data_IF_524436757385
#
_entry.id   IF_524436757385
#
_cell.length_a   1.000
_cell.length_b   1.000
_cell.length_c   1.000
_cell.angle_alpha   90.00
_cell.angle_beta   90.00
_cell.angle_gamma   90.00
#
_symmetry.space_group_name_H-M   'P 1'
#
loop_
_entity.id
_entity.type
_entity.pdbx_description
1 polymer ?
#
# COMPACT_ATOMS: atom_id res chain seq x y z
N UNK A 1 11.26 11.81 1.62
CA UNK A 1 11.47 10.51 0.63
C UNK A 1 10.90 9.09 1.68
N UNK A 2 10.48 8.02 1.33
CA UNK A 2 10.14 7.39 1.98
C UNK A 2 9.57 5.54 1.67
N UNK A 3 9.30 4.64 2.14
CA UNK A 3 9.03 3.38 1.90
C UNK A 3 7.83 3.12 1.59
N UNK A 4 7.10 2.60 0.77
CA UNK A 4 6.18 1.69 0.20
C UNK A 4 6.47 0.44 -0.05
N UNK A 5 5.05 -0.19 0.11
CA UNK A 5 4.93 -1.10 -0.67
C UNK A 5 4.47 -1.25 -2.26
N UNK A 6 4.98 -2.14 -3.09
CA UNK A 6 5.24 -2.12 -4.15
C UNK A 6 4.05 -2.18 -4.72
N UNK A 7 3.29 -0.93 -5.73
CA UNK A 7 2.29 -0.69 -6.49
C UNK A 7 2.07 -2.10 -7.59
N UNK A 8 1.30 -2.49 -7.22
CA UNK A 8 0.57 -3.60 -7.82
C UNK A 8 -0.32 -3.35 -9.15
N UNK A 9 -0.46 -3.92 -10.22
CA UNK A 9 -1.48 -4.28 -11.21
C UNK A 9 -2.67 -5.26 -11.21
N UNK A 10 -3.97 -4.36 -10.95
CA UNK A 10 -5.13 -5.76 -11.19
C UNK A 10 -5.83 -5.51 -12.36
N UNK A 11 -5.70 -6.04 -13.75
CA UNK A 11 -6.01 -5.51 -14.54
C UNK A 11 -7.90 -6.13 -14.30
N UNK A 12 -8.83 -5.12 -14.61
CA UNK A 12 -10.24 -5.50 -14.85
C UNK A 12 -10.80 -4.89 -13.15
N UNK A 13 -9.77 -4.90 -12.33
CA UNK A 13 -10.84 -4.43 -11.07
C UNK A 13 -11.42 -3.21 -10.72
N UNK A 14 -10.92 -2.24 -11.61
CA UNK A 14 -11.91 -0.98 -11.49
C UNK A 14 -13.20 -0.98 -12.04
N UNK A 15 -13.54 -1.71 -13.44
CA UNK A 15 -14.35 -1.86 -13.52
C UNK A 15 -15.12 -3.04 -12.78
N UNK A 16 -14.62 -4.06 -12.20
CA UNK A 16 -15.09 -4.62 -11.25
C UNK A 16 -16.04 -3.81 -9.91
N UNK A 17 -15.26 -3.22 -9.58
CA UNK A 17 -15.65 -2.25 -8.48
C UNK A 17 -17.07 -1.44 -8.96
N UNK A 18 -17.08 -1.38 -10.16
CA UNK A 18 -18.23 0.04 -10.69
C UNK A 18 -19.35 -1.02 -10.52
N UNK A 19 -19.15 -2.27 -10.78
CA UNK A 19 -20.22 -3.18 -11.13
C UNK A 19 -21.02 -3.30 -9.59
N UNK A 20 -20.32 -3.39 -8.42
CA UNK A 20 -20.88 -2.78 -7.07
C UNK A 20 -22.46 -2.68 -7.39
N UNK A 21 -23.31 -3.04 -6.76
CA UNK A 21 -25.04 -2.48 -6.47
C UNK A 21 -25.44 -3.39 -5.61
N UNK A 22 -26.56 -2.74 -4.78
CA UNK A 22 -27.38 -3.42 -3.08
C UNK A 22 -28.08 -4.27 -3.51
N UNK A 23 -28.69 -4.39 -4.47
CA UNK A 23 -29.52 -5.61 -5.43
C UNK A 23 -28.79 -6.82 -6.00
N UNK A 24 -27.50 -6.43 -6.70
CA UNK A 24 -27.18 -7.27 -7.95
C UNK A 24 -26.03 -8.44 -7.03
N UNK A 25 -25.50 -7.56 -6.10
CA UNK A 25 -24.43 -8.09 -5.59
C UNK A 25 -24.81 -9.10 -4.38
N UNK A 26 -25.46 -10.25 -4.96
CA UNK A 26 -26.62 -10.78 -3.91
C UNK A 26 -25.37 -11.65 -3.00
N UNK A 27 -24.03 -11.68 -3.36
CA UNK A 27 -23.23 -12.71 -2.62
C UNK A 27 -22.04 -11.46 -1.17
N UNK A 28 -22.92 -10.31 -1.21
CA UNK A 28 -21.69 -9.54 -0.93
C UNK A 28 -22.56 -8.75 0.16
N UNK A 29 -22.74 -9.15 1.58
CA UNK A 29 -23.50 -8.33 2.59
C UNK A 29 -23.52 -6.79 2.84
N UNK A 30 -22.15 -6.61 2.48
CA UNK A 30 -21.72 -5.04 2.74
C UNK A 30 -22.17 -4.64 1.70
N UNK A 31 -22.67 -4.80 0.56
CA UNK A 31 -22.58 -3.80 -0.67
C UNK A 31 -24.48 -2.91 -0.24
N UNK A 32 -24.96 -3.38 0.86
CA UNK A 32 -26.47 -2.37 1.28
C UNK A 32 -25.36 -1.36 1.87
N UNK A 33 -25.01 -1.72 2.64
CA UNK A 33 -23.85 -0.59 3.96
C UNK A 33 -22.84 0.10 3.22
N UNK A 34 -22.44 -0.21 2.14
CA UNK A 34 -21.39 0.38 0.78
C UNK A 34 -22.67 1.66 0.55
N UNK A 35 -23.76 0.97 -0.15
CA UNK A 35 -24.63 2.06 -0.96
C UNK A 35 -24.99 3.41 -0.17
N UNK A 36 -25.40 2.90 0.94
CA UNK A 36 -26.27 3.77 1.96
C UNK A 36 -25.19 4.53 3.00
N UNK A 37 -24.14 4.23 2.83
CA UNK A 37 -22.67 5.58 3.23
C UNK A 37 -21.97 6.12 1.73
N UNK A 38 -22.20 5.74 0.87
CA UNK A 38 -20.92 5.87 -0.09
C UNK A 38 -22.33 7.56 -0.45
N UNK A 39 -23.75 6.95 -0.71
CA UNK A 39 -24.88 8.21 -1.00
C UNK A 39 -25.11 8.93 0.30
N UNK A 40 -25.23 8.81 1.46
CA UNK A 40 -25.72 9.00 2.59
C UNK A 40 -27.09 9.59 2.66
N UNK A 41 -27.78 7.73 2.30
CA UNK A 41 -29.20 7.67 2.11
C UNK A 41 -29.21 6.64 2.77
N UNK A 42 -30.60 6.57 3.08
CA UNK A 42 -31.24 4.63 3.01
C UNK A 42 -31.68 4.26 1.85
N UNK A 43 -31.85 2.65 1.74
CA UNK A 43 -32.04 1.77 1.30
C UNK A 43 -33.36 1.08 1.90
N UNK A 44 -34.59 1.68 1.17
CA UNK A 44 -36.16 1.22 2.12
C UNK A 44 -35.56 -0.60 1.50
N UNK A 45 -36.52 -0.78 2.65
CA UNK A 45 -36.55 -2.70 2.66
C UNK A 45 -37.45 -3.16 1.49
N UNK A 46 -37.66 -3.09 0.52
CA UNK A 46 -38.57 -3.82 -0.95
C UNK A 46 -38.97 -2.61 -1.56
N UNK A 47 -38.31 -2.63 -2.94
CA UNK A 47 -39.04 -2.03 -4.22
C UNK A 47 -38.89 -2.89 -5.26
N UNK A 48 -39.51 -3.75 -5.16
CA UNK A 48 -39.86 -4.33 -6.60
C UNK A 48 -40.99 -3.21 -7.29
N UNK A 49 -40.29 -2.50 -8.42
CA UNK A 49 -40.95 -1.61 -8.82
C UNK A 49 -41.78 -0.47 -8.60
N UNK A 50 -41.29 0.66 -7.57
CA UNK A 50 -42.13 1.95 -7.69
C UNK A 50 -41.24 3.04 -8.11
N UNK A 51 -40.95 3.84 -9.03
CA UNK A 51 -40.69 5.17 -8.70
C UNK A 51 -40.83 5.83 -7.39
N UNK A 52 -39.67 6.04 -6.91
CA UNK A 52 -39.93 7.39 -5.71
C UNK A 52 -40.65 8.79 -6.12
N UNK A 53 -41.61 8.35 -5.45
CA UNK A 53 -42.42 9.53 -5.81
C UNK A 53 -42.12 10.59 -4.30
N UNK A 54 -41.58 11.17 -5.04
CA UNK A 54 -41.69 12.80 -4.32
C UNK A 54 -42.73 13.33 -3.55
N UNK A 55 -42.36 12.22 -2.29
CA UNK A 55 -43.11 13.01 -1.28
C UNK A 55 -42.86 12.63 -0.05
N UNK A 56 -42.04 12.77 0.44
CA UNK A 56 -41.76 13.24 2.20
C UNK A 56 -41.88 14.48 1.84
N UNK A 57 -42.44 14.93 2.76
CA UNK A 57 -42.97 16.54 2.83
C UNK A 57 -41.69 17.32 3.80
N UNK A 58 -41.20 18.43 3.27
CA UNK A 58 -40.62 19.21 3.69
C UNK A 58 -41.75 19.85 5.04
N UNK A 59 -40.61 18.99 6.05
CA UNK A 59 -40.94 19.77 7.43
C UNK A 59 -40.20 20.35 8.03
N UNK A 60 -39.92 22.02 7.90
CA UNK A 60 -39.72 22.66 8.48
C UNK A 60 -39.45 23.98 7.81
N UNK A 61 -40.45 24.64 8.02
CA UNK A 61 -41.00 26.04 8.29
C UNK A 61 -41.98 26.11 9.42
N UNK A 62 -41.33 26.85 10.26
CA UNK A 62 -41.76 27.37 11.40
C UNK A 62 -42.73 26.84 12.38
N UNK A 63 -42.30 26.52 13.46
CA UNK A 63 -43.53 26.02 14.59
C UNK A 63 -42.63 24.77 15.90
N UNK A 64 -42.88 25.79 16.96
CA UNK A 64 -42.33 25.33 18.25
C UNK A 64 -42.76 24.15 18.42
N UNK A 65 -41.89 23.45 18.65
CA UNK A 65 -42.22 21.93 19.68
C UNK A 65 -40.99 21.01 19.82
N UNK A 66 -40.76 21.01 20.98
CA UNK A 66 -39.48 20.60 21.89
C UNK A 66 -40.16 18.64 21.73
N UNK A 67 -38.99 17.90 20.83
CA UNK A 67 -39.34 16.72 20.80
C UNK A 67 -37.41 16.36 20.81
N UNK A 68 -36.74 15.94 21.76
CA UNK A 68 -35.60 15.41 21.47
C UNK A 68 -35.43 14.53 20.99
N UNK A 69 -34.33 14.00 19.63
CA UNK A 69 -34.35 12.83 18.83
C UNK A 69 -34.03 13.69 17.34
N UNK A 70 -33.14 14.21 17.12
CA UNK A 70 -32.26 14.39 15.89
C UNK A 70 -31.43 12.94 15.86
N UNK A 71 -32.78 12.06 15.36
CA UNK A 71 -31.65 10.76 14.74
C UNK A 71 -31.59 11.32 13.17
N UNK A 72 -30.57 11.21 12.91
CA UNK A 72 -30.59 12.09 10.94
C UNK A 72 -31.32 10.93 10.45
N UNK A 73 -32.39 11.65 9.84
CA UNK A 73 -33.24 11.03 9.09
C UNK A 73 -32.41 11.12 7.35
N UNK A 74 -31.66 9.90 7.24
CA UNK A 74 -31.08 10.00 5.93
C UNK A 74 -32.35 9.83 4.69
N UNK A 75 -32.12 10.73 3.34
CA UNK A 75 -33.02 10.24 2.11
C UNK A 75 -33.07 8.94 1.62
N UNK A 76 -34.07 8.57 1.31
CA UNK A 76 -34.46 7.60 0.36
C UNK A 76 -32.91 6.98 -0.77
N UNK A 77 -32.94 6.25 -1.00
CA UNK A 77 -32.01 5.88 -1.78
C UNK A 77 -32.58 5.19 -2.81
N UNK A 78 -32.77 4.95 -4.35
CA UNK A 78 -33.26 4.47 -5.63
C UNK A 78 -32.74 3.01 -6.02
N UNK A 79 -31.57 3.19 -5.53
CA UNK A 79 -30.40 1.92 -6.23
C UNK A 79 -29.96 2.34 -7.63
N UNK A 80 -30.01 3.27 -8.51
CA UNK A 80 -30.23 3.90 -9.01
C UNK A 80 -28.55 4.88 -9.41
N UNK A 81 -28.20 5.04 -8.42
CA UNK A 81 -27.61 5.94 -8.57
C UNK A 81 -26.07 5.49 -8.72
N UNK A 82 -25.15 6.68 -9.63
CA UNK A 82 -23.88 6.14 -10.27
C UNK A 82 -23.05 6.76 -9.14
N UNK A 83 -21.70 5.28 -8.85
CA UNK A 83 -21.27 5.57 -7.67
C UNK A 83 -19.99 6.28 -8.77
N UNK A 84 -19.55 6.36 -9.91
CA UNK A 84 -18.72 6.99 -10.16
C UNK A 84 -18.38 8.41 -10.19
N UNK A 85 -19.89 9.34 -9.70
CA UNK A 85 -19.99 10.47 -9.41
C UNK A 85 -19.47 10.91 -7.94
N UNK A 86 -19.01 9.99 -7.41
CA UNK A 86 -18.97 10.43 -6.24
C UNK A 86 -17.62 10.12 -5.51
N UNK A 87 -17.19 11.58 -5.38
CA UNK A 87 -15.64 11.05 -4.74
C UNK A 87 -15.44 10.30 -3.35
N UNK A 88 -15.03 9.28 -3.49
CA UNK A 88 -14.72 8.21 -2.24
C UNK A 88 -13.31 7.64 -2.66
N UNK A 89 -12.66 7.31 -1.26
CA UNK A 89 -11.58 6.50 -1.27
C UNK A 89 -11.68 4.94 -1.94
N UNK A 90 -13.06 4.27 -2.33
CA UNK A 90 -13.55 3.16 -2.93
C UNK A 90 -12.67 3.34 -4.86
N UNK A 91 -13.44 4.06 -5.22
CA UNK A 91 -12.68 4.86 -6.44
C UNK A 91 -11.63 5.40 -7.03
N UNK A 92 -11.35 6.44 -6.07
CA UNK A 92 -10.65 7.74 -5.91
C UNK A 92 -9.08 7.21 -5.18
N UNK A 93 -8.17 6.48 -6.28
CA UNK A 93 -7.22 5.75 -5.70
C UNK A 93 -6.21 5.56 -6.96
N UNK A 94 -4.98 5.81 -6.48
CA UNK A 94 -3.95 6.71 -7.47
C UNK A 94 -3.14 5.17 -7.65
N UNK A 95 -3.26 3.86 -6.69
CA UNK A 95 -1.82 2.82 -6.67
C UNK A 95 -2.80 1.52 -5.49
N UNK A 96 -2.77 0.60 -6.62
CA UNK A 96 -3.17 -0.53 -5.39
C UNK A 96 -2.01 -1.23 -4.93
N UNK A 97 -1.91 -1.04 -3.68
CA UNK A 97 -0.87 -1.59 -2.16
C UNK A 97 -1.33 -2.91 -1.26
N UNK A 98 -2.30 -2.47 -0.82
CA UNK A 98 -2.92 -3.03 0.55
C UNK A 98 -3.75 -3.86 -0.54
N UNK A 99 -4.61 -3.43 -1.36
CA UNK A 99 -5.91 -4.56 -2.26
C UNK A 99 -4.60 -5.63 -3.24
N UNK A 100 -3.87 -4.98 -3.33
CA UNK A 100 -3.13 -5.86 -4.54
C UNK A 100 -2.65 -7.23 -3.24
N UNK A 101 -2.28 -6.77 -2.33
CA UNK A 101 -1.69 -7.43 -1.33
C UNK A 101 -2.71 -8.76 -0.64
N UNK A 102 -4.01 -8.23 -0.89
CA UNK A 102 -4.85 -9.15 -0.49
C UNK A 102 -5.49 -10.18 -2.27
N UNK A 103 -5.01 -9.38 -3.04
CA UNK A 103 -5.36 -10.48 -4.73
C UNK A 103 -4.09 -11.00 -4.49
N UNK A 104 -3.34 -10.85 -3.70
CA UNK A 104 -1.94 -11.93 -4.19
C UNK A 104 -2.25 -13.09 -3.14
N UNK A 105 -2.81 -12.83 -1.81
CA UNK A 105 -2.95 -13.73 -0.59
C UNK A 105 -4.03 -14.61 -1.09
N UNK A 106 -4.95 -14.31 -1.96
CA UNK A 106 -6.16 -15.36 -2.59
C UNK A 106 -5.27 -15.84 -3.37
N UNK A 107 -4.78 -15.81 -4.58
CA UNK A 107 -3.70 -16.37 -5.53
C UNK A 107 -2.75 -17.12 -4.90
N UNK A 108 -1.33 -17.15 -3.51
CA UNK A 108 -0.96 -17.56 -2.88
C UNK A 108 -1.70 -18.99 -2.15
N UNK A 109 -2.57 -18.52 -2.08
CA UNK A 109 -3.62 -20.06 -1.58
C UNK A 109 -4.22 -20.86 -2.48
N UNK A 110 -4.38 -19.64 -3.74
CA UNK A 110 -5.07 -21.17 -5.05
C UNK A 110 -3.41 -21.55 -5.71
N UNK A 111 -2.80 -21.30 -5.38
CA UNK A 111 -1.33 -21.80 -6.28
C UNK A 111 -1.01 -22.99 -5.31
N UNK A 112 -1.11 -22.78 -4.05
CA UNK A 112 -0.82 -24.18 -3.05
C UNK A 112 -2.23 -25.24 -2.88
N UNK A 113 -3.16 -24.98 -3.97
CA UNK A 113 -4.26 -25.53 -3.89
C UNK A 113 -4.34 -26.30 -5.19
N UNK A 114 -3.69 -25.64 -6.22
CA UNK A 114 -3.00 -26.22 -7.43
C UNK A 114 -1.91 -27.35 -7.58
N UNK A 115 -0.49 -26.71 -6.14
CA UNK A 115 0.36 -27.69 -6.30
C UNK A 115 0.07 -29.25 -5.72
N UNK A 116 -1.09 -28.95 -4.94
CA UNK A 116 -1.52 -29.93 -4.48
C UNK A 116 -2.45 -31.25 -5.11
N UNK A 117 -3.25 -30.23 -6.28
CA UNK A 117 -3.79 -30.62 -7.38
C UNK A 117 -2.88 -31.42 -8.51
N UNK A 118 -1.97 -30.81 -8.81
CA UNK A 118 -1.05 -30.95 -9.70
C UNK A 118 0.09 -32.09 -9.18
N UNK A 119 0.11 -32.72 -8.31
CA UNK A 119 1.31 -33.60 -7.73
C UNK A 119 1.15 -35.02 -8.22
N UNK A 120 2.69 -35.30 -8.56
CA UNK A 120 2.89 -36.55 -8.85
C UNK A 120 3.47 -37.22 -8.25
N UNK A 121 2.78 -38.56 -7.49
CA UNK A 121 2.99 -39.34 -6.97
C UNK A 121 4.57 -40.01 -6.77
N UNK A 122 4.87 -40.00 -5.40
CA UNK A 122 6.21 -39.92 -5.67
C UNK A 122 7.48 -38.51 -5.12
N UNK A 123 6.80 -37.70 -5.51
CA UNK A 123 7.62 -36.33 -5.94
C UNK A 123 6.52 -35.18 -4.64
N UNK A 124 5.46 -35.61 -3.91
CA UNK A 124 4.96 -34.86 -2.83
C UNK A 124 5.54 -34.77 -1.46
N UNK A 125 4.82 -33.76 -1.18
CA UNK A 125 5.92 -33.03 0.17
C UNK A 125 5.94 -34.04 1.34
N UNK A 126 4.56 -34.51 1.42
CA UNK A 126 4.40 -35.44 2.74
C UNK A 126 5.10 -36.87 2.67
N UNK A 127 5.05 -37.67 3.87
CA UNK A 127 5.73 -38.95 4.01
C UNK A 127 5.88 -39.74 2.83
N UNK A 128 7.16 -40.68 1.97
CA UNK A 128 7.24 -41.28 1.30
C UNK A 128 6.80 -40.39 0.28
N UNK A 129 6.92 -39.53 0.01
CA UNK A 129 6.46 -38.67 -1.37
C UNK A 129 5.41 -38.31 -2.07
N UNK A 130 4.01 -38.88 -0.51
CA UNK A 130 2.94 -38.94 -0.96
C UNK A 130 1.97 -37.76 -1.83
N UNK A 131 1.23 -37.59 -2.57
CA UNK A 131 0.57 -36.46 -2.55
C UNK A 131 -0.80 -36.46 -1.80
N UNK A 132 -1.26 -35.47 -1.41
CA UNK A 132 -2.85 -34.69 -0.93
C UNK A 132 -4.06 -35.37 -1.62
N UNK A 133 -4.84 -36.10 -1.44
CA UNK A 133 -6.16 -35.65 -2.19
C UNK A 133 -6.97 -34.57 -1.81
N UNK A 134 -6.63 -33.67 -3.13
CA UNK A 134 -7.16 -32.85 -3.43
C UNK A 134 -8.92 -32.34 -2.62
N UNK A 135 -10.10 -33.19 -3.15
CA UNK A 135 -11.23 -33.60 -2.89
C UNK A 135 -11.40 -33.84 -1.05
N UNK A 136 -10.30 -34.33 -0.37
CA UNK A 136 -10.41 -34.15 0.89
C UNK A 136 -8.93 -33.48 1.79
N UNK A 137 -8.81 -32.18 0.94
CA UNK A 137 -7.72 -31.58 1.43
C UNK A 137 -8.04 -30.71 3.27
N UNK A 138 -7.17 -30.95 3.54
CA UNK A 138 -7.37 -30.29 5.11
C UNK A 138 -6.10 -29.04 5.35
N UNK A 139 -6.15 -28.12 6.25
CA UNK A 139 -5.93 -26.70 6.36
C UNK A 139 -4.37 -26.86 6.30
N UNK A 140 -3.65 -28.07 7.41
CA UNK A 140 -2.60 -27.95 7.57
C UNK A 140 -1.63 -28.76 5.95
N UNK A 141 -2.30 -29.26 5.33
CA UNK A 141 -1.61 -29.83 4.04
C UNK A 141 -1.59 -28.54 2.97
N UNK A 142 -2.78 -27.80 3.04
CA UNK A 142 -2.26 -26.06 2.33
C UNK A 142 -1.41 -25.78 2.90
N UNK A 143 -1.27 -25.46 4.37
CA UNK A 143 0.00 -24.37 5.57
C UNK A 143 1.71 -25.31 4.41
N UNK A 144 1.16 -26.86 4.49
CA UNK A 144 2.67 -27.23 4.39
C UNK A 144 3.17 -26.99 2.67
N UNK A 145 2.20 -27.13 1.85
CA UNK A 145 2.32 -26.46 0.63
C UNK A 145 2.74 -24.90 0.38
N UNK A 146 1.62 -23.96 1.20
CA UNK A 146 2.65 -22.96 0.83
C UNK A 146 3.76 -21.93 1.70
N UNK A 147 4.45 -23.01 2.67
CA UNK A 147 5.63 -23.24 3.22
C UNK A 147 6.83 -23.37 1.91
N UNK A 148 6.20 -23.71 0.70
CA UNK A 148 7.27 -24.47 0.10
C UNK A 148 6.59 -23.68 -1.44
N UNK A 149 6.16 -22.77 -0.99
CA UNK A 149 5.25 -22.29 -2.17
C UNK A 149 6.30 -21.54 -3.11
N UNK A 150 6.08 -21.82 -4.66
CA UNK A 150 7.06 -20.88 -5.28
C UNK A 150 6.02 -20.76 -6.42
N UNK A 151 5.85 -19.23 -6.96
CA UNK A 151 5.65 -19.37 -8.09
C UNK A 151 6.01 -17.82 -8.97
N UNK A 152 5.49 -17.63 -9.96
CA UNK A 152 5.65 -16.16 -11.02
C UNK A 152 3.98 -15.82 -11.15
N UNK A 153 3.98 -14.01 -10.35
CA UNK A 153 2.74 -13.52 -10.79
C UNK A 153 2.31 -13.24 -11.86
N UNK A 154 1.15 -12.58 -12.01
CA UNK A 154 0.81 -12.07 -13.43
C UNK A 154 1.63 -10.94 -13.58
N UNK A 155 2.80 -10.18 -12.92
CA UNK A 155 3.20 -9.08 -13.12
C UNK A 155 4.86 -9.47 -13.60
N UNK A 156 5.32 -11.45 -13.81
CA UNK A 156 6.09 -12.07 -13.63
C UNK A 156 7.43 -11.54 -12.71
N UNK A 157 6.99 -11.47 -10.99
CA UNK A 157 7.21 -11.35 -10.22
C UNK A 157 7.56 -12.80 -9.46
N UNK A 158 8.46 -13.22 -9.12
CA UNK A 158 8.73 -14.29 -7.90
C UNK A 158 7.93 -14.33 -6.72
N UNK A 159 7.11 -15.34 -5.90
CA UNK A 159 6.51 -15.02 -4.93
C UNK A 159 6.64 -16.32 -4.31
N UNK A 160 7.68 -15.93 -3.33
CA UNK A 160 7.91 -16.97 -2.41
C UNK A 160 7.60 -16.50 -0.56
N UNK A 161 7.95 -17.56 0.24
CA UNK A 161 7.48 -17.04 1.59
C UNK A 161 9.20 -17.45 2.25
N UNK A 162 8.98 -16.71 3.40
CA UNK A 162 10.28 -17.26 4.29
C UNK A 162 10.02 -18.55 5.14
N UNK A 163 11.22 -18.72 6.28
CA UNK A 163 10.59 -19.72 6.86
C UNK A 163 10.35 -19.08 8.22
N UNK A 164 9.86 -17.86 7.80
CA UNK A 164 8.56 -17.55 9.25
C UNK A 164 7.47 -17.03 8.52
N UNK A 165 7.68 -17.12 7.20
CA UNK A 165 6.26 -16.82 6.21
C UNK A 165 5.80 -15.56 5.89
N UNK A 166 7.13 -15.13 5.92
CA UNK A 166 6.61 -13.62 5.53
C UNK A 166 7.29 -13.25 4.16
N UNK A 167 6.09 -12.42 3.33
CA UNK A 167 6.17 -12.56 1.91
C UNK A 167 7.79 -11.70 2.00
N UNK A 168 8.52 -12.20 1.46
CA UNK A 168 9.95 -11.53 0.85
C UNK A 168 9.65 -10.39 -0.14
N UNK A 169 9.37 -9.03 0.03
CA UNK A 169 8.69 -8.10 -1.25
C UNK A 169 10.10 -7.20 -1.11
N UNK A 170 10.23 -6.46 -2.69
CA UNK A 170 10.60 -4.95 -2.71
C UNK A 170 9.66 -4.35 -2.12
N UNK A 171 10.38 -3.20 -1.98
CA UNK A 171 9.64 -2.16 -1.65
C UNK A 171 9.89 -0.91 -2.78
N UNK A 172 9.05 -0.09 -3.12
CA UNK A 172 9.48 0.85 -3.61
C UNK A 172 9.74 1.75 -3.07
N UNK A 173 10.49 3.32 -3.28
CA UNK A 173 10.97 4.50 -2.65
C UNK A 173 10.70 5.21 -3.66
N UNK A 174 9.62 6.22 -2.55
CA UNK A 174 8.81 7.36 -3.12
C UNK A 174 9.45 8.48 -2.54
N UNK A 175 9.08 9.77 -3.46
CA UNK A 175 9.90 11.08 -3.23
C UNK A 175 8.21 11.62 -3.50
N UNK A 176 8.07 12.84 -2.08
CA UNK A 176 6.58 13.51 -2.12
C UNK A 176 6.73 14.88 -2.87
N UNK A 177 5.76 14.91 -4.35
CA UNK A 177 6.06 15.47 -4.96
C UNK A 177 4.49 16.94 -5.01
N UNK A 178 4.47 17.87 -5.22
CA UNK A 178 3.58 18.35 -5.70
C UNK A 178 2.71 18.14 -6.98
N UNK A 179 1.68 17.75 -7.63
CA UNK A 179 0.92 18.18 -8.33
C UNK A 179 0.75 19.50 -8.61
N UNK A 180 1.42 19.76 -10.43
CA UNK A 180 1.33 21.34 -10.67
C UNK A 180 -0.18 21.50 -11.23
N UNK A 181 -0.95 20.54 -11.85
CA UNK A 181 -2.16 20.81 -12.07
C UNK A 181 -3.24 21.21 -10.99
N UNK A 182 -3.20 20.35 -9.51
CA UNK A 182 -4.33 19.99 -8.79
C UNK A 182 -3.41 20.50 -7.47
N UNK A 183 -2.44 20.79 -7.42
CA UNK A 183 -1.96 20.76 -6.27
C UNK A 183 -1.95 19.21 -4.93
N UNK A 184 -2.30 18.45 -5.48
CA UNK A 184 -2.64 17.36 -4.72
C UNK A 184 -0.74 16.91 -4.50
N UNK A 185 -0.66 16.04 -3.63
CA UNK A 185 0.59 15.18 -3.15
C UNK A 185 0.82 14.18 -3.81
N UNK A 186 2.02 14.12 -5.13
CA UNK A 186 2.04 12.96 -5.71
C UNK A 186 3.20 12.18 -4.99
N UNK A 187 2.90 10.66 -5.10
CA UNK A 187 4.10 9.87 -4.63
C UNK A 187 4.88 9.72 -6.25
N UNK A 188 5.52 9.87 -6.35
CA UNK A 188 6.45 9.73 -7.47
C UNK A 188 7.42 8.53 -6.59
N UNK A 189 7.86 7.36 -7.65
CA UNK A 189 8.71 6.27 -7.52
C UNK A 189 10.17 6.89 -8.20
N UNK A 190 10.66 7.09 -7.06
CA UNK A 190 12.28 7.41 -7.68
C UNK A 190 13.37 5.58 -7.28
N UNK A 191 12.87 5.09 -6.62
CA UNK A 191 13.84 3.53 -6.53
C UNK A 191 13.39 2.72 -5.87
N UNK A 192 13.87 1.51 -5.59
CA UNK A 192 13.53 0.05 -5.12
C UNK A 192 14.36 -0.38 -4.17
N UNK A 193 13.87 -1.10 -3.04
CA UNK A 193 15.07 -2.18 -2.21
C UNK A 193 14.17 -3.27 -2.25
N UNK A 194 15.70 -4.02 -3.07
CA UNK A 194 15.51 -5.57 -3.26
C UNK A 194 16.00 -6.32 -2.31
N UNK A 195 15.20 -7.23 -1.77
CA UNK A 195 15.59 -7.40 -0.03
C UNK A 195 16.16 -9.14 -0.76
N UNK A 196 16.67 -9.52 -1.59
CA UNK A 196 16.93 -10.93 -2.00
C UNK A 196 18.29 -10.34 -2.46
N UNK A 197 18.79 -9.28 -2.74
CA UNK A 197 19.97 -8.66 -3.29
C UNK A 197 20.92 -8.89 -2.00
N UNK A 198 22.44 -8.67 -2.20
CA UNK A 198 23.66 -8.68 -1.40
C UNK A 198 23.56 -7.59 -0.52
N UNK A 199 23.77 -7.95 0.86
CA UNK A 199 23.85 -6.16 1.39
C UNK A 199 25.28 -5.11 0.46
N UNK A 200 24.88 -4.55 0.27
CA UNK A 200 25.33 -3.46 -0.53
C UNK A 200 24.71 -2.82 -2.04
N UNK A 201 24.21 -4.31 -2.68
CA UNK A 201 23.14 -3.75 -3.56
C UNK A 201 22.06 -4.29 -3.65
N UNK A 202 21.21 -3.88 -2.61
CA UNK A 202 19.86 -4.07 -1.98
C UNK A 202 19.16 -2.55 -2.45
N UNK A 203 19.81 -2.04 -2.33
CA UNK A 203 19.02 -0.01 -2.41
C UNK A 203 19.71 0.10 -4.07
N UNK A 204 18.42 0.81 -5.03
CA UNK A 204 18.40 1.61 -5.84
C UNK A 204 17.98 2.70 -5.72
N UNK A 205 18.42 3.99 -6.08
CA UNK A 205 17.44 5.34 -5.93
C UNK A 205 18.48 5.73 -7.47
N UNK A 206 17.32 6.43 -7.90
CA UNK A 206 17.50 7.63 -9.12
C UNK A 206 16.98 8.90 -8.69
N UNK A 207 18.43 9.77 -8.26
CA UNK A 207 18.81 10.79 -7.39
C UNK A 207 17.98 12.07 -8.27
N UNK A 208 18.04 11.92 -9.86
CA UNK A 208 17.70 12.78 -10.89
C UNK A 208 16.06 12.79 -10.57
N UNK A 209 15.43 12.07 -10.32
CA UNK A 209 13.66 11.50 -10.09
C UNK A 209 13.54 12.39 -8.48
N UNK A 210 14.61 12.72 -7.88
CA UNK A 210 14.23 13.33 -6.42
C UNK A 210 14.32 14.85 -6.56
N UNK A 211 13.14 15.03 -5.72
CA UNK A 211 12.64 16.79 -5.42
C UNK A 211 13.40 17.03 -3.88
N UNK A 212 14.31 17.79 -2.91
CA UNK A 212 15.09 17.66 -2.10
C UNK A 212 14.06 19.09 -1.97
N UNK A 213 13.42 19.25 -0.37
CA UNK A 213 12.35 20.23 0.28
C UNK A 213 11.14 20.07 -0.61
N UNK A 214 10.87 19.36 -1.95
CA UNK A 214 9.75 19.54 -2.85
C UNK A 214 10.22 20.38 -3.71
N UNK A 215 11.56 20.79 -4.24
CA UNK A 215 11.91 22.02 -5.09
C UNK A 215 13.57 21.99 -5.43
N UNK A 216 14.39 21.58 -4.79
CA UNK A 216 15.45 21.64 -4.92
C UNK A 216 16.22 20.16 -5.45
N UNK A 217 17.13 20.33 -6.67
CA UNK A 217 17.70 19.09 -7.40
C UNK A 217 19.03 18.83 -6.70
N UNK A 218 19.50 19.72 -5.26
CA UNK A 218 20.65 19.25 -5.15
C UNK A 218 20.64 18.50 -3.82
N UNK A 219 21.14 17.54 -3.50
CA UNK A 219 21.27 17.20 -2.48
C UNK A 219 21.52 17.58 -1.26
N UNK A 220 20.85 17.74 -0.20
CA UNK A 220 21.13 18.28 0.93
C UNK A 220 22.46 18.36 2.04
N UNK A 221 22.76 19.07 2.12
CA UNK A 221 23.57 18.76 3.58
C UNK A 221 23.52 18.31 4.90
N UNK A 222 23.97 17.41 5.36
CA UNK A 222 23.17 17.17 6.79
C UNK A 222 24.35 16.40 7.61
N UNK A 223 25.10 16.72 7.83
CA UNK A 223 26.51 16.39 8.63
C UNK A 223 26.40 17.35 10.03
N UNK A 224 27.11 16.98 11.09
CA UNK A 224 27.39 17.50 12.13
C UNK A 224 28.35 18.81 12.01
N UNK A 225 29.70 18.27 11.37
CA UNK A 225 30.36 19.37 10.80
C UNK A 225 30.67 19.20 9.65
N UNK A 226 31.42 20.37 9.07
CA UNK A 226 31.91 20.51 7.50
C UNK A 226 33.30 19.71 7.36
N UNK A 227 33.72 19.17 6.46
CA UNK A 227 34.98 18.95 6.44
C UNK A 227 35.96 19.52 6.72
N UNK A 228 37.17 19.56 7.47
CA UNK A 228 38.03 19.93 7.78
C UNK A 228 39.06 20.38 6.84
N UNK A 229 39.50 21.91 6.07
CA UNK A 229 40.15 21.60 4.78
C UNK A 229 41.81 21.46 5.56
N UNK A 230 42.69 21.52 4.79
CA UNK A 230 43.96 21.63 4.48
C UNK A 230 44.66 22.82 5.11
N UNK A 231 45.07 22.35 6.41
CA UNK A 231 46.05 22.93 7.34
C UNK A 231 45.32 22.76 8.67
N UNK A 232 44.25 22.29 9.09
CA UNK A 232 43.63 22.02 9.97
C UNK A 232 43.08 20.52 10.21
N UNK A 233 42.75 19.66 11.22
CA UNK A 233 42.59 18.19 11.87
C UNK A 233 41.46 18.58 12.60
N UNK A 234 40.87 17.64 12.66
CA UNK A 234 40.02 16.92 13.65
C UNK A 234 40.07 16.88 14.61
N UNK A 235 39.26 17.88 15.72
CA UNK A 235 39.10 17.79 17.30
C UNK A 235 38.03 17.37 17.81
N UNK A 236 38.46 16.28 19.05
CA UNK A 236 37.05 15.84 19.46
C UNK A 236 36.60 17.07 20.59
N UNK A 237 35.08 17.08 20.45
CA UNK A 237 34.36 18.16 21.19
C UNK A 237 33.74 17.04 22.24
N UNK A 238 34.02 17.32 23.37
CA UNK A 238 33.77 16.96 24.56
C UNK A 238 32.14 17.36 24.89
N UNK A 239 31.93 15.88 25.03
CA UNK A 239 30.05 16.23 25.21
C UNK A 239 28.99 15.78 23.93
N UNK A 240 29.72 16.12 23.11
CA UNK A 240 28.66 15.28 21.65
C UNK A 240 29.26 14.50 21.06
N UNK A 241 28.69 13.70 20.21
CA UNK A 241 28.78 12.77 19.36
C UNK A 241 30.00 12.40 18.28
N UNK A 242 30.77 11.34 18.09
CA UNK A 242 31.48 11.21 17.28
C UNK A 242 31.57 11.85 16.16
N UNK A 243 30.58 12.09 15.21
CA UNK A 243 30.05 12.63 14.36
C UNK A 243 30.53 14.26 14.44
N UNK A 244 30.78 15.09 15.47
CA UNK A 244 30.34 16.09 15.50
C UNK A 244 32.02 16.54 16.04
N UNK A 245 33.24 17.37 15.14
CA UNK A 245 34.18 17.57 15.14
C UNK A 245 34.48 19.24 15.13
N UNK A 246 35.67 19.64 15.80
CA UNK A 246 36.04 21.03 14.87
C UNK A 246 37.33 20.66 14.87
N UNK A 247 37.47 21.75 13.34
CA UNK A 247 38.87 21.86 12.85
C UNK A 247 39.85 22.69 13.78
N UNK A 248 40.70 22.26 14.02
CA UNK A 248 42.02 22.58 14.84
C UNK A 248 42.91 22.38 14.03
N UNK A 249 43.36 24.82 14.27
CA UNK A 249 44.73 24.23 12.99
C UNK A 249 45.98 23.51 13.81
N UNK A 250 46.78 22.92 12.22
CA UNK A 250 48.28 22.67 12.68
C UNK A 250 49.10 23.12 13.62
N UNK A 251 49.65 22.68 14.61
CA UNK A 251 50.46 23.55 15.31
C UNK A 251 52.04 24.14 14.16
N UNK A 252 52.70 24.13 14.68
CA UNK A 252 53.84 25.42 14.00
C UNK A 252 54.73 23.87 14.18
N UNK A 253 55.13 23.63 12.97
CA UNK A 253 56.33 22.59 12.77
C UNK A 253 55.26 21.62 11.90
N UNK A 254 53.99 21.66 12.08
CA UNK A 254 53.21 20.48 11.52
C UNK A 254 52.42 20.92 10.27
N UNK A 255 51.85 19.68 9.65
CA UNK A 255 51.35 20.17 8.29
C UNK A 255 49.96 19.12 7.78
N UNK A 256 48.69 19.57 7.32
CA UNK A 256 47.56 18.42 7.14
C UNK A 256 47.73 19.51 5.67
N UNK A 257 47.65 18.34 4.46
CA UNK A 257 47.58 18.11 3.13
C UNK A 257 46.68 18.36 2.58
N UNK A 258 45.73 17.03 3.42
CA UNK A 258 44.17 16.83 2.56
C UNK A 258 43.11 17.25 2.76
N UNK A 259 42.16 17.61 3.07
CA UNK A 259 40.71 17.29 3.69
C UNK A 259 40.66 16.35 4.58
N UNK A 260 40.21 16.58 5.74
CA UNK A 260 39.28 15.84 6.69
C UNK A 260 40.79 14.73 7.51
N UNK A 261 41.51 15.44 7.88
CA UNK A 261 42.58 15.15 8.16
C UNK A 261 42.41 14.60 9.59
#
# INVERSE_FOLDING_TARGET
>A
IGFALKAGQIPGFREFLQKVHPKKSTNNGFAKEFWEETFNCYLPEGSKNSPASTSFHKGHEEGLGAGNGTSSFRPPCTGEENITSVETPYLDYTHLRISYNVYLAVYSIAHALQDIYTCTPGKGLFTNGSCADIKKVEAWQVLKHLRHLNFTNNMGEQVDFDEFGDLVGNYSIINWHLSPEDGSVVFEEVGHYNVYAKKGERLFINENKILWGGFSKEVPFSNCSRDCLPGTRKGIIEGEPTCCFECVDCPDGEYSDETDA
#
